data_IF_138003380456
#
_entry.id   IF_138003380456
#
_cell.length_a   1.000
_cell.length_b   1.000
_cell.length_c   1.000
_cell.angle_alpha   90.00
_cell.angle_beta   90.00
_cell.angle_gamma   90.00
#
_symmetry.space_group_name_H-M   'P 1'
#
loop_
_entity.id
_entity.type
_entity.pdbx_description
1 polymer ?
#
# COMPACT_ATOMS: atom_id res chain seq x y z
N UNK A 1 0.49 -57.80 28.46
CA UNK A 1 1.37 -57.04 27.94
C UNK A 1 1.09 -56.61 26.43
N UNK A 2 1.02 -56.74 25.65
CA UNK A 2 1.34 -56.45 24.17
C UNK A 2 -0.08 -55.84 23.54
N UNK A 3 -0.94 -56.55 24.33
CA UNK A 3 -2.68 -56.39 23.94
C UNK A 3 -2.76 -55.03 24.98
N UNK A 4 -2.25 -55.39 26.02
CA UNK A 4 -2.41 -53.85 27.07
C UNK A 4 -2.24 -52.33 26.08
N UNK A 5 -0.85 -52.58 25.81
CA UNK A 5 -0.40 -51.35 25.17
C UNK A 5 -0.78 -51.27 24.00
N UNK A 6 -1.40 -51.92 22.98
CA UNK A 6 -2.32 -51.50 21.94
C UNK A 6 -3.12 -50.80 22.22
N UNK A 7 -3.85 -51.32 23.50
CA UNK A 7 -5.46 -50.84 23.90
C UNK A 7 -5.30 -49.66 25.03
N UNK A 8 -3.93 -49.09 25.05
CA UNK A 8 -3.16 -47.90 25.77
C UNK A 8 -3.32 -46.40 24.38
N UNK A 9 -2.54 -47.14 23.65
CA UNK A 9 -2.18 -46.63 22.08
C UNK A 9 -3.91 -46.08 21.92
N UNK A 10 -4.33 -47.35 21.67
CA UNK A 10 -6.13 -46.71 20.74
C UNK A 10 -6.60 -45.73 21.39
N UNK A 11 -6.69 -46.33 22.85
CA UNK A 11 -7.27 -45.30 23.86
C UNK A 11 -6.82 -43.93 23.96
N UNK A 12 -5.56 -43.81 23.72
CA UNK A 12 -4.83 -42.56 23.59
C UNK A 12 -5.31 -41.87 22.15
N UNK A 13 -5.30 -42.72 20.79
CA UNK A 13 -5.83 -42.23 19.61
C UNK A 13 -7.29 -41.86 19.63
N UNK A 14 -8.30 -42.17 20.53
CA UNK A 14 -9.45 -41.93 20.36
C UNK A 14 -9.83 -41.28 21.87
N UNK A 15 -9.07 -40.55 22.69
CA UNK A 15 -8.98 -39.24 22.72
C UNK A 15 -9.26 -37.92 21.77
N UNK A 16 -10.49 -37.20 21.51
CA UNK A 16 -11.10 -36.63 20.90
C UNK A 16 -10.06 -34.85 21.06
N UNK A 17 -9.23 -34.61 19.98
CA UNK A 17 -8.49 -33.81 20.09
C UNK A 17 -9.46 -32.55 21.34
N UNK A 18 -8.59 -31.98 22.04
CA UNK A 18 -8.98 -31.12 23.12
C UNK A 18 -9.64 -30.08 22.25
N UNK A 19 -10.57 -29.41 21.91
CA UNK A 19 -11.07 -28.75 20.93
C UNK A 19 -11.36 -27.57 22.64
N UNK A 20 -10.69 -26.19 22.21
CA UNK A 20 -11.28 -25.03 23.12
C UNK A 20 -12.73 -24.84 23.10
N UNK A 21 -13.12 -24.60 24.39
CA UNK A 21 -14.49 -24.71 24.70
C UNK A 21 -14.97 -23.51 23.64
N UNK A 22 -16.12 -23.13 23.05
CA UNK A 22 -16.35 -22.30 22.20
C UNK A 22 -16.60 -20.96 22.79
N UNK A 23 -16.57 -20.49 24.02
CA UNK A 23 -15.92 -18.93 24.90
C UNK A 23 -14.51 -18.67 24.71
N UNK A 24 -13.47 -19.77 24.86
CA UNK A 24 -12.33 -19.40 24.57
C UNK A 24 -12.11 -19.11 22.90
N UNK A 25 -12.65 -19.59 22.13
CA UNK A 25 -12.29 -19.52 20.48
C UNK A 25 -12.44 -18.19 20.23
N UNK A 26 -13.95 -17.96 20.88
CA UNK A 26 -14.55 -16.48 20.95
C UNK A 26 -13.72 -15.81 21.48
N UNK A 27 -13.17 -15.29 22.31
CA UNK A 27 -12.18 -15.02 22.84
C UNK A 27 -10.96 -14.57 22.35
N UNK A 28 -10.12 -15.57 21.51
CA UNK A 28 -8.90 -15.71 20.60
C UNK A 28 -9.47 -14.72 19.59
N UNK A 29 -10.79 -14.69 18.70
CA UNK A 29 -11.12 -14.43 17.55
C UNK A 29 -11.13 -12.98 17.99
N UNK A 30 -11.94 -12.18 19.26
CA UNK A 30 -12.15 -10.90 19.46
C UNK A 30 -10.49 -10.29 19.71
N UNK A 31 -9.34 -10.81 20.58
CA UNK A 31 -8.72 -10.55 20.31
C UNK A 31 -7.54 -10.44 19.06
N UNK A 32 -7.83 -11.65 18.17
CA UNK A 32 -7.57 -11.25 17.08
C UNK A 32 -8.42 -9.93 15.80
N UNK A 33 -9.16 -9.68 16.30
CA UNK A 33 -9.81 -9.10 15.37
C UNK A 33 -9.31 -7.68 15.89
N UNK A 34 -8.97 -6.87 17.53
CA UNK A 34 -8.80 -6.16 17.84
C UNK A 34 -6.85 -5.87 17.76
N UNK A 35 -6.05 -7.03 17.75
CA UNK A 35 -4.90 -7.17 17.25
C UNK A 35 -4.60 -6.62 15.95
N UNK A 36 -4.07 -4.41 16.13
CA UNK A 36 -4.13 -4.47 14.86
C UNK A 36 -2.37 -5.22 14.50
N UNK A 37 -2.68 -5.26 12.70
CA UNK A 37 -1.60 -5.57 12.43
C UNK A 37 -0.84 -4.49 12.06
N UNK A 38 0.74 -4.88 13.11
CA UNK A 38 1.62 -3.96 13.14
C UNK A 38 2.24 -3.91 12.13
N UNK A 39 2.04 -3.02 10.81
CA UNK A 39 2.77 -3.10 9.43
C UNK A 39 2.72 -1.42 9.23
N UNK A 40 1.69 -0.54 9.64
CA UNK A 40 1.95 0.43 9.47
C UNK A 40 3.12 1.60 9.75
N UNK A 41 4.21 1.84 9.06
CA UNK A 41 5.46 2.52 8.89
C UNK A 41 4.63 3.80 8.99
N UNK A 42 4.66 4.73 9.94
CA UNK A 42 3.73 6.14 9.87
C UNK A 42 4.95 7.23 8.80
N UNK A 43 4.03 7.87 7.65
CA UNK A 43 5.67 8.35 6.94
C UNK A 43 5.81 9.64 7.78
N UNK A 44 7.61 8.97 7.36
CA UNK A 44 8.47 9.94 8.37
C UNK A 44 8.65 11.39 7.51
N UNK A 45 7.72 12.37 8.09
CA UNK A 45 7.40 13.56 8.20
C UNK A 45 8.74 14.16 7.22
N UNK A 46 8.86 15.60 6.40
CA UNK A 46 10.70 16.57 6.38
C UNK A 46 10.26 17.02 7.68
N UNK A 47 12.05 17.57 7.78
CA UNK A 47 12.61 17.91 8.89
C UNK A 47 11.76 19.76 7.79
N UNK A 48 11.11 20.57 9.02
CA UNK A 48 9.93 21.36 9.31
C UNK A 48 10.84 22.68 8.26
N UNK A 49 11.87 23.37 8.48
CA UNK A 49 12.92 24.33 7.97
C UNK A 49 13.13 23.76 6.86
N UNK A 50 13.72 22.71 6.42
CA UNK A 50 14.34 21.94 5.10
C UNK A 50 13.12 22.28 4.32
N UNK A 51 11.72 21.51 4.67
CA UNK A 51 10.75 21.52 4.03
C UNK A 51 10.17 23.34 3.33
N UNK A 52 10.37 23.97 4.20
CA UNK A 52 9.79 25.45 3.96
C UNK A 52 10.68 25.99 3.26
N UNK A 53 12.27 25.50 3.02
CA UNK A 53 13.51 26.24 2.24
C UNK A 53 13.08 25.58 1.12
N UNK A 54 13.04 24.18 0.97
CA UNK A 54 12.91 23.78 -0.73
C UNK A 54 11.39 24.39 -1.21
N UNK A 55 10.45 24.79 -0.51
CA UNK A 55 9.53 25.24 -0.73
C UNK A 55 9.21 27.25 -1.64
N UNK A 56 10.37 27.29 -0.37
CA UNK A 56 10.35 28.62 -1.23
C UNK A 56 11.12 28.74 -2.28
N UNK A 57 12.22 27.99 -2.27
CA UNK A 57 12.78 28.06 -3.53
C UNK A 57 12.24 27.98 -4.86
N UNK A 58 11.23 26.23 -4.97
CA UNK A 58 10.63 25.97 -5.56
C UNK A 58 9.42 26.87 -5.97
N UNK A 59 8.96 28.24 -5.16
CA UNK A 59 8.27 29.33 -5.33
C UNK A 59 8.82 30.54 -6.30
N UNK A 60 10.20 30.51 -5.80
CA UNK A 60 11.25 31.81 -6.72
C UNK A 60 11.97 31.15 -8.01
N UNK A 61 11.64 30.22 -8.44
CA UNK A 61 12.17 29.26 -9.60
C UNK A 61 11.39 29.76 -10.90
N UNK A 62 12.07 30.28 -11.54
CA UNK A 62 12.13 30.81 -13.32
C UNK A 62 12.43 30.15 -14.10
N UNK A 63 14.18 29.24 -14.39
CA UNK A 63 14.75 28.99 -14.66
C UNK A 63 14.58 27.49 -14.37
N UNK A 64 15.13 26.22 -15.56
CA UNK A 64 15.01 24.68 -14.76
C UNK A 64 16.75 24.44 -14.63
N UNK A 65 17.29 25.99 -13.55
CA UNK A 65 18.43 25.59 -13.16
C UNK A 65 17.63 26.18 -11.66
N UNK A 66 17.09 26.89 -11.89
CA UNK A 66 16.74 27.23 -10.49
C UNK A 66 15.17 26.18 -9.74
N UNK A 67 14.99 25.51 -10.48
CA UNK A 67 14.09 24.32 -10.75
C UNK A 67 14.87 23.05 -9.98
N UNK A 68 16.10 22.96 -10.92
CA UNK A 68 16.98 21.78 -10.12
C UNK A 68 16.97 22.58 -8.94
N UNK A 69 18.00 23.65 -8.44
CA UNK A 69 18.35 23.53 -7.12
C UNK A 69 16.99 23.47 -6.09
N UNK A 70 15.62 23.77 -6.55
CA UNK A 70 14.72 23.02 -5.54
C UNK A 70 14.61 21.72 -5.43
N UNK A 71 15.03 20.76 -6.54
CA UNK A 71 14.52 19.23 -6.47
C UNK A 71 15.86 19.25 -5.32
N UNK A 72 17.19 19.75 -5.93
CA UNK A 72 18.04 19.12 -4.55
C UNK A 72 18.15 19.11 -3.30
N UNK A 73 17.22 20.61 -2.92
CA UNK A 73 16.40 20.71 -1.78
C UNK A 73 15.66 19.54 -1.49
N UNK A 74 14.81 19.06 -1.87
CA UNK A 74 13.85 18.42 -1.71
C UNK A 74 14.18 17.06 -1.92
N UNK A 75 15.62 16.65 -2.90
CA UNK A 75 15.79 15.27 -2.58
C UNK A 75 16.73 14.95 -0.95
N UNK A 76 17.60 16.09 -0.57
CA UNK A 76 18.22 16.02 0.62
C UNK A 76 17.20 15.74 1.89
N UNK A 77 15.83 16.34 1.52
CA UNK A 77 14.50 15.46 2.78
C UNK A 77 14.66 14.09 2.42
N UNK A 78 14.39 13.80 1.62
CA UNK A 78 14.29 12.23 0.92
C UNK A 78 15.59 11.33 1.32
N UNK A 79 16.90 11.75 1.49
CA UNK A 79 18.56 11.03 2.06
C UNK A 79 18.45 11.35 3.10
N UNK A 80 17.79 12.14 3.64
CA UNK A 80 17.54 12.34 5.34
C UNK A 80 16.36 10.98 5.91
N UNK A 81 15.43 10.36 4.82
CA UNK A 81 14.62 9.43 4.78
C UNK A 81 13.29 9.75 4.86
N UNK A 82 13.02 11.11 4.90
CA UNK A 82 11.50 11.46 4.70
C UNK A 82 10.81 10.72 3.70
N UNK A 83 9.57 10.44 3.58
CA UNK A 83 8.62 9.91 2.59
C UNK A 83 7.05 10.31 2.95
N UNK A 84 6.87 11.22 2.20
CA UNK A 84 5.70 11.87 2.48
C UNK A 84 5.12 12.19 0.74
N UNK A 85 3.78 11.41 0.99
CA UNK A 85 3.25 12.30 -0.55
C UNK A 85 3.56 13.31 -1.16
N UNK A 86 3.56 14.55 -0.67
CA UNK A 86 3.89 15.85 -1.04
C UNK A 86 5.45 16.30 -1.37
N UNK A 87 6.40 15.40 -0.71
CA UNK A 87 7.85 15.59 -1.02
C UNK A 87 8.18 15.36 -2.50
N UNK A 88 7.21 13.73 -2.26
CA UNK A 88 7.25 13.37 -3.77
C UNK A 88 7.16 13.94 -5.01
N UNK A 89 5.84 14.42 -4.79
CA UNK A 89 5.34 14.83 -5.54
C UNK A 89 5.98 16.54 -5.94
N UNK A 90 6.04 17.50 -5.29
CA UNK A 90 7.23 18.51 -5.11
C UNK A 90 8.57 18.24 -5.95
N UNK A 91 8.87 17.43 -5.46
CA UNK A 91 10.37 16.81 -6.17
C UNK A 91 10.00 16.11 -7.82
N UNK A 92 9.20 15.80 -7.83
CA UNK A 92 8.83 15.43 -9.54
C UNK A 92 8.27 16.53 -9.55
N UNK A 93 7.59 17.23 -9.37
CA UNK A 93 6.94 18.77 -10.48
C UNK A 93 8.85 19.46 -10.36
N UNK A 94 9.35 20.09 -9.28
CA UNK A 94 10.62 20.57 -9.73
C UNK A 94 11.37 19.82 -10.79
N UNK A 95 11.70 18.68 -10.62
CA UNK A 95 12.36 17.69 -11.78
C UNK A 95 11.74 18.10 -13.32
N UNK A 96 10.53 18.02 -13.48
CA UNK A 96 9.53 17.96 -14.67
C UNK A 96 10.14 19.68 -15.12
N UNK A 97 9.88 20.41 -14.52
CA UNK A 97 10.71 21.71 -15.01
C UNK A 97 11.80 22.34 -14.81
N UNK A 98 12.59 21.35 -14.25
CA UNK A 98 14.58 21.11 -14.80
C UNK A 98 14.42 20.44 -16.16
N UNK A 99 13.60 19.93 -16.55
CA UNK A 99 13.66 19.08 -17.47
C UNK A 99 14.38 17.58 -17.02
N UNK A 100 14.15 17.03 -16.18
CA UNK A 100 14.91 15.89 -15.56
C UNK A 100 13.69 15.08 -15.86
N UNK A 101 12.99 15.00 -17.36
CA UNK A 101 12.07 13.85 -17.45
C UNK A 101 11.85 12.24 -16.61
N UNK A 102 12.83 11.81 -16.38
CA UNK A 102 13.05 10.15 -15.70
C UNK A 102 13.04 10.08 -14.65
N UNK A 103 13.72 11.36 -13.81
CA UNK A 103 13.95 11.57 -12.05
C UNK A 103 12.32 11.94 -11.75
N UNK A 104 11.70 12.82 -12.47
CA UNK A 104 10.13 13.75 -12.57
C UNK A 104 9.14 12.44 -12.45
N UNK A 105 9.71 11.69 -13.26
CA UNK A 105 8.40 10.23 -13.08
C UNK A 105 8.15 8.80 -12.10
N UNK A 106 9.65 8.95 -11.38
CA UNK A 106 10.38 8.02 -10.12
C UNK A 106 9.56 8.76 -9.14
N UNK A 107 9.98 10.08 -8.91
CA UNK A 107 9.26 11.10 -7.86
C UNK A 107 7.76 10.50 -7.76
N UNK A 108 6.80 11.13 -9.26
CA UNK A 108 5.84 11.23 -9.27
C UNK A 108 4.96 9.25 -9.38
N UNK A 109 5.63 8.91 -9.47
CA UNK A 109 5.28 7.39 -9.11
C UNK A 109 5.15 7.03 -7.60
N UNK A 110 6.16 7.61 -6.88
CA UNK A 110 6.23 7.63 -5.50
C UNK A 110 5.22 8.49 -4.87
N UNK A 111 4.52 9.64 -5.38
CA UNK A 111 3.14 10.34 -5.12
C UNK A 111 2.11 9.42 -4.94
N UNK A 112 2.00 9.21 -6.30
CA UNK A 112 1.09 8.54 -6.90
C UNK A 112 0.40 7.40 -5.68
N UNK A 113 1.62 6.92 -5.41
CA UNK A 113 1.20 5.44 -4.87
C UNK A 113 0.85 6.25 -3.08
N UNK A 114 1.42 7.14 -3.38
CA UNK A 114 0.71 7.47 -1.77
C UNK A 114 -0.44 8.46 -1.52
N UNK A 115 -0.59 8.94 -2.16
CA UNK A 115 -1.97 10.30 -2.31
C UNK A 115 -2.66 9.74 -3.34
N UNK A 116 -2.50 8.32 -3.76
CA UNK A 116 -3.74 8.23 -5.02
C UNK A 116 -3.72 8.91 -6.18
N UNK A 117 -4.28 8.57 -7.83
CA UNK A 117 -3.96 9.39 -8.56
C UNK A 117 -4.49 10.59 -8.55
N UNK A 118 -4.50 11.40 -8.02
CA UNK A 118 -5.17 13.12 -8.11
C UNK A 118 -5.00 13.53 -9.89
N UNK A 119 -5.88 14.70 -10.08
CA UNK A 119 -5.70 14.74 -11.26
C UNK A 119 -4.23 15.18 -11.86
N UNK A 120 -3.50 16.17 -10.62
CA UNK A 120 -2.39 16.97 -10.68
C UNK A 120 -1.43 15.69 -10.97
N UNK A 121 -1.34 15.03 -10.15
CA UNK A 121 -0.26 13.83 -10.53
C UNK A 121 -0.85 13.00 -11.91
N UNK A 122 -1.67 13.02 -12.41
CA UNK A 122 -1.63 11.77 -13.31
C UNK A 122 -1.37 12.79 -14.61
N UNK A 123 -1.54 14.38 -14.74
CA UNK A 123 -0.84 15.23 -15.28
C UNK A 123 0.31 15.17 -15.54
N UNK A 124 1.20 15.59 -14.19
CA UNK A 124 2.80 15.58 -14.11
C UNK A 124 3.29 14.33 -14.28
N UNK A 125 2.45 13.03 -14.23
CA UNK A 125 2.77 12.17 -14.56
C UNK A 125 3.11 11.81 -16.34
N UNK A 126 1.97 12.20 -16.94
CA UNK A 126 1.68 12.27 -18.68
C UNK A 126 2.61 13.15 -18.94
N UNK A 127 3.19 14.32 -18.43
CA UNK A 127 4.11 15.36 -18.92
C UNK A 127 5.28 14.94 -18.73
N UNK A 128 5.67 13.77 -17.87
CA UNK A 128 6.88 13.60 -17.21
C UNK A 128 7.58 11.94 -18.53
N UNK A 129 6.33 11.05 -18.58
CA UNK A 129 6.10 10.17 -19.33
C UNK A 129 6.37 10.84 -21.35
N UNK A 130 5.81 11.83 -21.57
CA UNK A 130 5.98 12.44 -22.63
C UNK A 130 6.75 13.13 -23.21
N UNK A 131 7.45 13.82 -22.60
CA UNK A 131 9.11 14.20 -22.12
C UNK A 131 10.26 13.33 -22.15
N UNK A 132 10.07 12.38 -21.32
CA UNK A 132 11.01 10.92 -21.88
C UNK A 132 10.89 10.03 -23.04
N UNK A 133 9.61 9.67 -23.24
CA UNK A 133 9.38 9.53 -24.41
C UNK A 133 9.53 10.29 -25.58
N UNK A 134 9.61 11.14 -25.71
CA UNK A 134 9.27 12.08 -26.68
C UNK A 134 7.75 11.77 -27.27
N UNK A 135 7.10 11.53 -26.78
CA UNK A 135 5.44 11.16 -27.53
C UNK A 135 4.84 12.02 -26.72
N UNK A 136 3.89 13.21 -27.13
CA UNK A 136 2.85 14.25 -26.62
C UNK A 136 1.99 13.26 -26.11
N UNK A 137 1.66 12.62 -26.49
CA UNK A 137 -0.03 12.11 -26.04
C UNK A 137 0.06 10.69 -25.17
N UNK A 138 1.71 10.52 -25.06
CA UNK A 138 2.08 9.05 -24.53
C UNK A 138 0.74 8.61 -22.80
N UNK A 139 0.31 7.49 -23.30
CA UNK A 139 -0.98 7.13 -22.06
C UNK A 139 0.12 6.82 -20.65
N UNK A 140 -1.01 6.97 -20.03
CA UNK A 140 -0.36 6.44 -18.79
C UNK A 140 -0.19 4.66 -19.14
N UNK A 141 0.56 4.51 -18.22
CA UNK A 141 0.76 2.55 -18.21
C UNK A 141 -0.55 1.69 -18.06
N UNK A 142 -0.78 1.02 -18.85
CA UNK A 142 -2.26 0.17 -18.14
C UNK A 142 -2.72 -0.22 -16.78
N UNK A 143 -1.41 -0.89 -16.34
CA UNK A 143 -1.30 -0.58 -14.88
C UNK A 143 -2.33 -0.13 -13.96
N UNK A 144 -2.22 1.06 -14.15
CA UNK A 144 -3.55 2.10 -13.60
C UNK A 144 -4.77 1.67 -14.02
N UNK A 145 -5.14 1.28 -14.96
CA UNK A 145 -6.95 1.09 -15.17
C UNK A 145 -7.24 -0.82 -14.85
N UNK A 146 -5.39 -2.05 -15.02
CA UNK A 146 -6.30 -3.04 -14.26
C UNK A 146 -5.77 -3.15 -13.17
N UNK A 147 -4.72 -2.34 -12.09
CA UNK A 147 -5.10 -1.95 -10.76
C UNK A 147 -5.23 -0.66 -10.41
N UNK A 148 -6.66 -0.27 -10.87
CA UNK A 148 -7.50 0.85 -10.27
C UNK A 148 -7.56 1.16 -8.99
N UNK A 149 -7.43 -0.32 -8.16
CA UNK A 149 -7.82 -0.52 -6.26
C UNK A 149 -6.42 -0.14 -5.85
N UNK A 150 -5.01 -0.60 -6.43
CA UNK A 150 -4.05 0.17 -5.93
C UNK A 150 -4.05 1.49 -6.41
N UNK A 151 -3.51 2.15 -7.65
CA UNK A 151 -3.30 3.42 -8.09
C UNK A 151 -4.32 3.98 -7.88
N UNK A 152 -5.75 4.28 -7.87
CA UNK A 152 -6.40 5.23 -7.44
C UNK A 152 -6.52 5.87 -5.86
N UNK A 153 -6.38 4.60 -5.18
CA UNK A 153 -6.64 5.10 -3.52
C UNK A 153 -5.34 5.28 -3.24
N UNK A 154 -5.34 5.89 -2.09
CA UNK A 154 -3.98 6.83 -1.37
C UNK A 154 -4.30 5.37 -0.50
N UNK A 155 -2.10 5.68 -0.33
CA UNK A 155 -1.74 4.49 1.01
C UNK A 155 -2.65 4.55 2.12
N UNK A 156 -2.90 5.78 2.63
CA UNK A 156 -4.09 5.35 4.03
C UNK A 156 -5.23 4.95 3.91
N UNK A 157 -5.66 5.24 2.81
CA UNK A 157 -7.09 4.49 2.18
C UNK A 157 -7.45 3.07 2.49
N UNK A 158 -6.11 2.38 1.23
CA UNK A 158 -5.64 1.31 1.63
C UNK A 158 -5.24 0.38 2.43
N UNK A 159 -4.89 1.12 3.57
CA UNK A 159 -4.54 0.50 5.07
C UNK A 159 -5.57 0.51 5.66
N UNK A 160 -6.53 1.76 5.85
CA UNK A 160 -7.82 1.81 5.90
C UNK A 160 -8.38 0.19 5.70
N UNK A 161 -8.80 0.09 4.57
CA UNK A 161 -9.69 -0.91 3.66
C UNK A 161 -9.02 -2.29 3.91
N UNK A 162 -7.60 -2.35 4.18
CA UNK A 162 -7.02 -3.41 4.39
C UNK A 162 -7.63 -4.24 6.20
N UNK A 163 -7.81 -2.65 7.15
CA UNK A 163 -7.97 -3.06 8.99
C UNK A 163 -9.74 -3.40 8.58
N UNK A 164 -10.30 -2.52 7.84
CA UNK A 164 -11.59 -2.68 7.81
C UNK A 164 -11.65 -4.25 7.60
N UNK A 165 -10.90 -4.93 6.43
CA UNK A 165 -11.23 -5.94 6.04
C UNK A 165 -10.95 -7.46 7.01
N UNK A 166 -9.78 -6.66 8.11
CA UNK A 166 -9.51 -7.59 9.01
C UNK A 166 -10.90 -7.67 10.14
N UNK A 167 -11.14 -6.54 10.85
CA UNK A 167 -11.77 -6.21 11.76
C UNK A 167 -13.29 -6.92 11.24
N UNK A 168 -14.25 -6.75 9.79
CA UNK A 168 -15.13 -7.95 8.96
C UNK A 168 -14.74 -9.11 9.43
N UNK A 169 -13.63 -9.79 8.39
CA UNK A 169 -13.50 -10.76 8.64
C UNK A 169 -13.72 -11.60 10.31
N UNK A 170 -13.07 -11.29 10.90
CA UNK A 170 -12.93 -11.87 12.31
C UNK A 170 -14.31 -11.66 13.00
N UNK A 171 -14.80 -10.92 12.91
CA UNK A 171 -16.09 -10.41 13.36
C UNK A 171 -16.94 -11.30 12.83
N UNK A 172 -16.65 -11.64 11.54
CA UNK A 172 -17.70 -12.45 11.07
C UNK A 172 -17.37 -14.09 11.15
N UNK A 173 -16.01 -14.22 11.64
CA UNK A 173 -15.76 -15.69 12.52
C UNK A 173 -16.42 -15.56 13.62
N UNK A 174 -16.64 -14.51 13.90
CA UNK A 174 -16.81 -15.26 15.83
C UNK A 174 -18.66 -14.77 15.46
N UNK A 175 -19.25 -14.16 14.65
CA UNK A 175 -20.59 -14.58 14.85
C UNK A 175 -21.37 -15.54 14.33
N UNK A 176 -20.02 -16.53 13.71
CA UNK A 176 -20.42 -17.87 13.13
C UNK A 176 -19.81 -18.95 14.11
N UNK A 177 -19.20 -18.31 15.15
CA UNK A 177 -19.30 -19.00 16.49
C UNK A 177 -20.84 -19.61 17.26
N UNK A 178 -21.04 -18.28 17.16
CA UNK A 178 -22.38 -18.17 18.14
C UNK A 178 -23.81 -18.26 17.12
N UNK A 179 -23.71 -18.49 15.90
CA UNK A 179 -25.26 -18.91 15.51
C UNK A 179 -24.69 -20.18 14.59
N UNK A 180 -25.78 -20.91 15.06
CA UNK A 180 -25.95 -22.35 15.08
C UNK A 180 -25.77 -22.55 13.51
N UNK A 181 -24.97 -24.13 13.20
CA UNK A 181 -25.41 -24.51 12.29
C UNK A 181 -26.52 -24.98 11.62
N UNK A 182 -26.53 -25.08 9.81
CA UNK A 182 -27.66 -25.17 9.50
C UNK A 182 -28.46 -26.60 10.12
N UNK A 183 -29.55 -27.37 10.01
CA UNK A 183 -29.51 -28.14 11.08
C UNK A 183 -31.12 -28.49 10.27
N UNK A 184 -31.02 -30.18 9.81
CA UNK A 184 -31.93 -30.98 8.80
C UNK A 184 -31.53 -31.28 7.60
N UNK A 185 -32.32 -32.04 6.30
CA UNK A 185 -32.19 -32.65 5.38
C UNK A 185 -32.01 -31.47 4.23
N UNK A 186 -32.91 -30.64 3.98
CA UNK A 186 -33.07 -29.37 3.68
C UNK A 186 -32.12 -28.57 4.53
N UNK A 187 -31.01 -27.93 3.92
CA UNK A 187 -29.22 -27.05 4.47
C UNK A 187 -30.15 -25.81 4.29
N UNK A 188 -31.05 -25.65 5.05
CA UNK A 188 -31.56 -23.56 5.11
C UNK A 188 -30.58 -23.30 6.05
N UNK A 189 -30.18 -22.13 5.67
CA UNK A 189 -29.18 -21.24 6.50
C UNK A 189 -29.40 -19.78 7.17
N UNK A 190 -29.48 -20.05 8.59
CA UNK A 190 -30.31 -18.86 9.04
C UNK A 190 -30.02 -17.56 8.33
N UNK A 191 -30.76 -16.64 8.44
CA UNK A 191 -30.24 -15.28 8.19
C UNK A 191 -28.79 -14.62 9.00
N UNK A 192 -28.79 -14.76 10.02
CA UNK A 192 -27.75 -14.68 10.86
C UNK A 192 -26.50 -15.65 10.54
N UNK A 193 -26.63 -16.72 10.20
CA UNK A 193 -25.24 -17.64 9.15
C UNK A 193 -24.71 -17.42 8.04
N UNK A 194 -26.31 -16.47 7.19
CA UNK A 194 -25.61 -15.71 5.83
C UNK A 194 -25.04 -14.60 5.81
N UNK A 195 -25.49 -13.89 6.66
CA UNK A 195 -25.13 -12.44 7.09
C UNK A 195 -23.65 -12.35 7.67
N UNK A 196 -23.27 -13.69 8.81
CA UNK A 196 -21.96 -14.14 9.03
C UNK A 196 -20.87 -14.17 8.07
N UNK A 197 -21.43 -15.00 7.01
CA UNK A 197 -20.78 -15.58 6.20
C UNK A 197 -20.05 -14.68 5.16
N UNK A 198 -21.56 -13.54 4.99
CA UNK A 198 -21.13 -12.07 4.29
C UNK A 198 -19.89 -11.45 4.59
N UNK A 199 -20.09 -11.06 5.76
CA UNK A 199 -19.35 -10.19 6.87
C UNK A 199 -17.84 -11.00 6.47
N UNK A 200 -17.86 -12.62 6.69
CA UNK A 200 -16.13 -13.04 6.84
C UNK A 200 -15.90 -12.93 5.35
N UNK A 201 -16.68 -12.93 4.68
CA UNK A 201 -16.12 -13.11 3.17
C UNK A 201 -15.91 -11.75 2.09
N UNK A 202 -16.64 -10.56 2.68
CA UNK A 202 -16.48 -9.12 2.64
C UNK A 202 -15.55 -8.81 2.89
N UNK A 203 -14.73 -9.16 4.29
CA UNK A 203 -13.83 -9.13 4.90
C UNK A 203 -12.16 -9.86 4.62
N UNK A 204 -12.79 -11.14 4.35
CA UNK A 204 -11.61 -11.79 3.52
C UNK A 204 -11.43 -11.28 1.90
N UNK A 205 -12.40 -10.83 1.11
CA UNK A 205 -12.03 -9.75 -0.21
C UNK A 205 -10.90 -9.05 -0.05
N UNK A 206 -11.65 -7.95 0.93
CA UNK A 206 -10.64 -6.69 1.25
C UNK A 206 -9.28 -6.79 1.87
N UNK A 207 -9.48 -8.10 2.74
CA UNK A 207 -7.66 -8.44 2.90
C UNK A 207 -6.91 -9.03 2.17
N UNK A 208 -7.31 -9.62 1.00
CA UNK A 208 -6.78 -9.85 0.09
C UNK A 208 -6.48 -8.79 -1.16
N UNK A 209 -7.55 -8.03 -1.66
CA UNK A 209 -6.70 -7.29 -2.35
C UNK A 209 -6.04 -5.91 -1.91
N UNK A 210 -6.76 -5.85 -0.73
CA UNK A 210 -5.62 -4.35 0.31
C UNK A 210 -4.67 -5.09 0.59
N UNK A 211 -4.49 -6.16 1.47
CA UNK A 211 -3.05 -7.03 1.91
C UNK A 211 -2.06 -6.99 0.39
N UNK A 212 -2.91 -7.71 -0.32
CA UNK A 212 -1.64 -7.68 -1.65
C UNK A 212 -1.23 -6.33 -1.92
N UNK A 213 -1.98 -4.83 -2.29
CA UNK A 213 -1.98 -3.89 -2.31
C UNK A 213 -1.10 -2.87 -1.77
N UNK A 214 -0.91 -3.46 -0.29
CA UNK A 214 -0.17 -2.22 0.73
C UNK A 214 1.11 -3.33 0.36
N UNK A 215 1.11 -4.59 0.74
CA UNK A 215 2.29 -5.27 0.99
C UNK A 215 3.17 -4.88 -0.73
N UNK A 216 2.66 -4.71 -1.96
CA UNK A 216 3.26 -4.26 -2.86
C UNK A 216 3.53 -3.17 -2.84
N UNK A 217 3.19 -2.57 -2.55
CA UNK A 217 3.66 -0.68 -2.43
C UNK A 217 4.45 -0.89 -0.84
N UNK A 218 4.76 -1.94 0.08
CA UNK A 218 5.80 -2.29 0.66
C UNK A 218 7.36 -2.39 -0.26
N UNK A 219 6.82 -3.56 -0.78
CA UNK A 219 8.20 -4.23 -1.72
C UNK A 219 8.74 -2.54 -2.79
N UNK A 220 7.93 -2.26 -2.80
CA UNK A 220 8.36 -0.98 -4.23
C UNK A 220 9.17 -0.03 -3.65
N UNK A 221 8.62 0.21 -2.32
CA UNK A 221 9.41 1.61 -1.19
C UNK A 221 10.94 1.27 -0.72
N UNK A 222 10.32 -0.42 -0.43
CA UNK A 222 11.74 -0.62 0.06
C UNK A 222 13.08 -0.82 -0.87
N UNK A 223 12.76 -1.01 -2.35
CA UNK A 223 12.99 -1.03 -3.78
C UNK A 223 13.59 0.32 -4.05
N UNK A 224 12.76 1.55 -4.15
CA UNK A 224 13.08 2.74 -4.73
C UNK A 224 13.97 3.36 -3.32
N UNK A 225 13.62 3.44 -2.12
CA UNK A 225 14.47 4.02 -1.02
C UNK A 225 16.03 3.13 -0.97
N UNK A 226 16.67 1.95 -1.65
CA UNK A 226 17.64 1.13 -1.85
C UNK A 226 18.25 1.56 -2.60
N UNK A 227 17.95 2.37 -4.05
CA UNK A 227 18.44 2.63 -4.96
C UNK A 227 18.24 4.17 -5.51
N UNK A 228 17.76 5.03 -4.61
CA UNK A 228 17.18 6.07 -4.60
C UNK A 228 18.46 7.08 -4.96
N UNK A 229 19.51 6.99 -3.80
CA UNK A 229 20.92 7.42 -4.12
C UNK A 229 21.20 7.74 -5.39
N UNK A 230 21.67 6.66 -6.43
CA UNK A 230 21.89 6.27 -7.03
C UNK A 230 21.18 6.80 -8.47
N UNK A 231 20.35 8.22 -8.11
CA UNK A 231 19.61 8.78 -9.14
C UNK A 231 20.68 9.86 -9.07
N UNK A 232 20.96 10.65 -10.41
CA UNK A 232 21.87 11.44 -10.78
C UNK A 232 20.89 12.79 -11.29
N UNK A 233 20.93 13.95 -10.65
CA UNK A 233 19.67 14.69 -11.60
C UNK A 233 20.64 15.42 -12.44
N UNK A 234 19.76 15.73 -13.87
CA UNK A 234 20.82 16.40 -14.70
C UNK A 234 20.01 17.55 -14.90
N UNK A 235 20.23 18.40 -15.62
CA UNK A 235 19.76 20.07 -16.14
C UNK A 235 18.93 19.30 -17.43
N UNK A 236 18.19 19.91 -18.47
CA UNK A 236 17.82 19.50 -19.60
C UNK A 236 18.53 19.93 -20.75
N UNK A 237 19.92 21.09 -20.68
CA UNK A 237 20.28 21.06 -21.61
C UNK A 237 21.54 19.94 -21.59
N UNK A 238 22.00 19.16 -20.65
CA UNK A 238 22.63 17.63 -20.62
C UNK A 238 21.68 16.08 -22.11
N UNK A 239 20.51 16.19 -21.69
CA UNK A 239 19.60 15.89 -21.95
C UNK A 239 19.22 15.76 -23.59
N UNK A 240 19.79 16.86 -24.03
CA UNK A 240 19.41 17.17 -25.61
C UNK A 240 20.81 17.01 -26.40
N UNK A 241 22.05 16.85 -25.44
CA UNK A 241 23.20 16.31 -26.27
C UNK A 241 23.71 14.77 -26.38
N UNK A 242 22.74 14.59 -25.19
CA UNK A 242 22.56 12.71 -25.45
C UNK A 242 21.59 12.10 -26.09
N UNK A 243 20.73 12.61 -27.32
CA UNK A 243 20.01 11.93 -27.84
C UNK A 243 20.51 12.49 -29.38
N UNK A 244 20.59 11.88 -30.12
CA UNK A 244 21.35 12.10 -31.38
C UNK A 244 20.59 12.55 -32.66
#
# INVERSE_FOLDING_TARGET
RAADDLARIDRGLARAPNHPPPAQALILLLVAALALPGAARADRMPDAFTWERANQAMAGAHTSEDFLGAARLYNELVRDGARSGPLFFNLGTALLMAGDARNAEAALVRAERALGATPEIRANLRLAIAARTGQPDAPLPPSRIFLAWHYHFSRGLRIWLLLAGWALFWCGLALRLVTPPPAGRLRTVSRRRAFANLLAGWGGALLLVYGGSVAFTAIQEAHDSRFWHERVFTPAAANREATP
#
